data_IF_676508902177
#
_entry.id   IF_676508902177
#
_cell.length_a   1.000
_cell.length_b   1.000
_cell.length_c   1.000
_cell.angle_alpha   90.00
_cell.angle_beta   90.00
_cell.angle_gamma   90.00
#
_symmetry.space_group_name_H-M   'P 1'
#
loop_
_entity.id
_entity.type
_entity.pdbx_description
1 polymer ?
#
# COMPACT_ATOMS: atom_id res chain seq x y z
N UNK A 1 -16.44 18.98 12.06
CA UNK A 1 -15.23 18.65 12.17
C UNK A 1 -13.95 18.85 10.82
N UNK A 2 -13.51 19.38 10.27
CA UNK A 2 -12.86 19.23 8.98
C UNK A 2 -11.69 18.04 9.01
N UNK A 3 -11.53 16.94 8.15
CA UNK A 3 -10.81 16.05 8.38
C UNK A 3 -9.54 16.48 8.51
N UNK A 4 -8.63 16.34 8.63
CA UNK A 4 -7.25 15.80 8.95
C UNK A 4 -6.47 15.65 7.28
N UNK A 5 -5.30 16.11 7.13
CA UNK A 5 -4.63 15.66 5.80
C UNK A 5 -4.43 13.55 5.76
N UNK A 6 -4.11 13.49 7.05
CA UNK A 6 -3.66 12.44 6.79
C UNK A 6 -5.02 11.16 6.85
N UNK A 7 -6.40 11.70 7.31
CA UNK A 7 -7.05 10.94 6.98
C UNK A 7 -8.19 11.47 5.58
N UNK A 8 -7.44 12.26 5.40
CA UNK A 8 -7.85 12.64 3.26
C UNK A 8 -7.27 11.41 2.93
N UNK A 9 -5.85 11.81 3.06
CA UNK A 9 -5.15 10.61 2.29
C UNK A 9 -5.78 8.71 2.54
N UNK A 10 -5.81 8.77 3.58
CA UNK A 10 -6.37 7.36 3.91
C UNK A 10 -7.44 7.05 3.07
N UNK A 11 -8.77 8.24 3.15
CA UNK A 11 -9.70 7.92 2.46
C UNK A 11 -9.64 7.80 1.18
N UNK A 12 -8.52 8.48 0.40
CA UNK A 12 -8.16 8.30 -1.02
C UNK A 12 -7.84 7.69 -2.02
N UNK A 13 -6.66 6.61 -0.55
CA UNK A 13 -6.08 4.97 -1.17
C UNK A 13 -7.48 3.98 -0.45
N UNK A 14 -8.24 4.37 0.06
CA UNK A 14 -9.00 3.12 0.25
C UNK A 14 -10.21 3.42 -0.79
N UNK A 15 -10.37 4.52 -0.96
CA UNK A 15 -11.43 4.61 -2.41
C UNK A 15 -11.06 3.98 -4.09
N UNK A 16 -9.37 4.47 -4.58
CA UNK A 16 -8.82 3.73 -5.10
C UNK A 16 -8.66 2.05 -4.71
N UNK A 17 -8.40 1.79 -3.90
CA UNK A 17 -8.32 0.38 -3.38
C UNK A 17 -9.97 -0.10 -3.88
N UNK A 18 -11.17 0.25 -3.79
CA UNK A 18 -12.18 -0.07 -4.06
C UNK A 18 -12.60 -0.27 -5.66
N UNK A 19 -11.84 0.61 -6.29
CA UNK A 19 -11.97 0.95 -7.62
C UNK A 19 -11.03 -0.51 -8.29
N UNK A 20 -9.75 -1.11 -7.45
CA UNK A 20 -8.67 -1.86 -7.84
C UNK A 20 -8.85 -3.10 -8.45
N UNK A 21 -8.63 -3.86 -9.75
CA UNK A 21 -8.65 -5.22 -10.02
C UNK A 21 -8.16 -5.95 -9.29
N UNK A 22 -8.57 -7.49 -8.57
CA UNK A 22 -7.75 -8.57 -7.65
C UNK A 22 -6.31 -8.18 -8.67
N UNK A 23 -5.68 -7.93 -9.54
CA UNK A 23 -4.65 -7.97 -9.78
C UNK A 23 -3.84 -7.19 -9.41
N UNK A 24 -4.35 -6.18 -9.66
CA UNK A 24 -3.69 -4.46 -8.81
C UNK A 24 -3.74 -4.61 -7.44
N UNK A 25 -4.67 -4.97 -6.55
CA UNK A 25 -4.99 -5.38 -5.06
C UNK A 25 -3.80 -6.35 -4.80
N UNK A 26 -3.30 -7.37 -5.65
CA UNK A 26 -2.34 -8.71 -5.58
C UNK A 26 -0.94 -7.76 -5.46
N UNK A 27 -0.93 -6.98 -6.17
CA UNK A 27 0.42 -6.53 -6.59
C UNK A 27 0.57 -5.22 -5.15
N UNK A 28 -0.60 -4.53 -4.76
CA UNK A 28 -0.50 -3.57 -3.66
C UNK A 28 -0.39 -4.35 -2.62
N UNK A 29 -0.64 -5.47 -2.42
CA UNK A 29 -0.23 -6.33 -0.68
C UNK A 29 0.97 -6.70 -0.86
N UNK A 30 1.73 -7.24 -1.87
CA UNK A 30 3.66 -7.40 -2.04
C UNK A 30 4.07 -6.05 -1.45
N UNK A 31 3.57 -4.72 -1.79
CA UNK A 31 4.05 -3.47 -1.25
C UNK A 31 3.97 -3.37 0.08
N UNK A 32 2.66 -3.53 0.98
CA UNK A 32 2.71 -3.49 1.89
C UNK A 32 3.48 -4.64 2.79
N UNK A 33 3.59 -5.91 2.28
CA UNK A 33 4.14 -6.95 3.03
C UNK A 33 5.67 -6.20 3.13
N UNK A 34 6.03 -5.52 2.10
CA UNK A 34 7.30 -5.16 2.17
C UNK A 34 7.78 -4.70 2.73
N UNK A 35 6.71 -3.23 3.10
CA UNK A 35 6.63 -2.10 4.31
C UNK A 35 6.84 -2.26 5.35
N UNK A 36 5.95 -4.18 5.96
CA UNK A 36 5.42 -4.19 7.06
C UNK A 36 6.73 -4.93 7.54
N UNK A 37 7.52 -5.76 6.69
CA UNK A 37 8.84 -6.70 7.11
C UNK A 37 10.02 -5.87 7.68
N UNK A 38 10.97 -6.06 8.54
CA UNK A 38 12.08 -5.60 9.51
C UNK A 38 13.19 -5.39 8.23
N UNK A 39 13.24 -6.22 7.32
CA UNK A 39 14.02 -6.47 6.59
C UNK A 39 14.17 -5.69 5.25
N UNK A 40 14.49 -4.59 5.26
CA UNK A 40 15.42 -3.56 4.67
C UNK A 40 14.52 -3.96 2.67
N UNK A 41 14.31 -3.15 2.14
CA UNK A 41 14.03 -2.48 0.94
C UNK A 41 13.17 -1.12 0.74
N UNK A 42 14.13 -0.25 1.30
CA UNK A 42 13.86 0.90 1.00
C UNK A 42 14.48 1.25 -0.65
N UNK A 43 14.89 0.53 -0.89
CA UNK A 43 15.78 0.31 -2.33
C UNK A 43 15.53 -0.39 -3.51
N UNK A 44 14.53 -1.52 -2.87
CA UNK A 44 14.15 -2.55 -4.41
C UNK A 44 12.96 -1.75 -5.22
N UNK A 45 11.78 -1.24 -4.28
CA UNK A 45 10.56 -0.54 -5.25
C UNK A 45 11.34 0.55 -6.37
N UNK A 46 12.29 1.22 -5.35
CA UNK A 46 12.66 2.75 -6.56
C UNK A 46 13.44 1.45 -7.83
N UNK A 47 14.51 0.92 -7.17
CA UNK A 47 15.22 0.22 -8.24
C UNK A 47 14.32 -0.89 -9.17
N UNK A 48 13.04 -1.07 -9.12
CA UNK A 48 12.31 -1.95 -10.31
C UNK A 48 11.35 -0.90 -10.97
N UNK A 49 11.19 0.02 -10.43
CA UNK A 49 10.69 1.12 -10.78
C UNK A 49 11.23 1.62 -11.53
N UNK A 50 12.41 2.05 -11.60
CA UNK A 50 14.07 2.55 -12.28
C UNK A 50 14.25 1.92 -13.57
N UNK A 51 14.17 0.37 -13.10
CA UNK A 51 14.75 -0.88 -14.04
C UNK A 51 13.92 -0.75 -15.30
N UNK A 52 12.69 -0.62 -15.21
CA UNK A 52 11.36 -0.14 -15.83
C UNK A 52 11.54 1.50 -16.59
N UNK A 53 12.38 1.78 -17.72
CA UNK A 53 12.84 2.48 -18.64
C UNK A 53 11.85 2.01 -19.70
N UNK A 54 10.55 2.32 -19.32
CA UNK A 54 9.70 1.87 -20.68
C UNK A 54 9.21 3.64 -21.23
N UNK A 55 9.28 3.05 -22.60
CA UNK A 55 8.86 4.93 -23.43
C UNK A 55 7.43 4.95 -23.12
N UNK A 56 6.35 4.83 -22.15
CA UNK A 56 5.31 4.69 -21.56
C UNK A 56 5.24 5.19 -20.27
N UNK A 57 3.96 6.55 -20.53
CA UNK A 57 3.77 7.34 -19.24
C UNK A 57 2.94 5.69 -18.42
N UNK A 58 3.26 6.23 -17.09
CA UNK A 58 2.99 5.51 -15.61
C UNK A 58 1.34 5.32 -15.60
N UNK A 59 0.56 3.97 -15.75
CA UNK A 59 -0.66 3.63 -15.41
C UNK A 59 -1.14 4.82 -14.31
N UNK A 60 -2.38 4.85 -14.54
CA UNK A 60 -2.93 5.94 -12.62
C UNK A 60 -2.80 4.91 -11.93
N UNK A 61 -2.42 3.60 -11.87
CA UNK A 61 -2.80 2.50 -10.52
C UNK A 61 -0.92 2.41 -10.34
N UNK A 62 -0.11 3.21 -10.53
CA UNK A 62 1.35 2.91 -10.37
C UNK A 62 1.28 4.66 -9.74
N UNK A 63 0.69 5.39 -10.51
CA UNK A 63 0.55 6.67 -9.90
C UNK A 63 -0.18 6.88 -8.27
N UNK A 64 -0.96 6.62 -8.28
CA UNK A 64 -2.16 5.99 -6.67
C UNK A 64 -1.02 5.79 -6.23
N UNK A 65 -0.41 4.33 -6.36
CA UNK A 65 0.30 3.86 -5.39
C UNK A 65 1.86 4.30 -5.02
N UNK A 66 2.21 5.01 -5.80
CA UNK A 66 3.47 5.98 -5.48
C UNK A 66 3.02 7.11 -4.37
N UNK A 67 1.72 7.38 -5.00
CA UNK A 67 1.43 8.56 -3.87
C UNK A 67 0.92 8.03 -2.67
N UNK A 68 0.22 7.11 -2.74
CA UNK A 68 0.16 5.75 -0.89
C UNK A 68 0.92 5.82 -0.39
N UNK A 69 2.75 5.12 -1.11
CA UNK A 69 3.91 5.28 -0.41
C UNK A 69 4.54 6.44 -0.10
N UNK A 70 4.55 7.50 -0.20
CA UNK A 70 5.18 8.82 -0.24
C UNK A 70 3.88 9.20 1.44
N UNK A 71 2.55 8.94 1.60
CA UNK A 71 2.05 9.31 2.32
C UNK A 71 2.06 8.08 3.57
N UNK A 72 2.68 6.55 3.00
CA UNK A 72 2.71 5.93 4.28
C UNK A 72 3.65 6.03 4.76
N UNK A 73 4.68 6.46 4.12
CA UNK A 73 6.23 6.60 5.20
C UNK A 73 6.30 8.02 5.87
N UNK A 74 5.47 9.00 5.72
CA UNK A 74 5.11 10.01 6.82
C UNK A 74 4.01 9.98 7.80
N UNK A 75 3.27 9.01 7.36
CA UNK A 75 2.39 8.13 8.81
C UNK A 75 2.81 7.46 9.82
N UNK A 76 1.84 8.66 10.87
CA UNK A 76 2.78 7.64 12.32
C UNK A 76 2.37 6.24 12.44
N UNK A 77 2.78 5.31 13.44
CA UNK A 77 2.40 3.62 13.48
C UNK A 77 1.03 3.67 14.25
N UNK A 78 0.19 4.71 14.48
CA UNK A 78 -1.04 4.47 15.11
C UNK A 78 -1.99 5.18 13.36
N UNK A 79 -1.52 6.12 12.65
CA UNK A 79 -2.20 6.02 11.32
C UNK A 79 -2.10 4.96 10.77
N UNK A 80 -0.77 4.02 10.62
CA UNK A 80 -0.89 3.03 9.72
C UNK A 80 -1.70 1.92 10.49
N UNK A 81 -1.78 1.93 11.47
CA UNK A 81 -2.73 0.81 12.17
C UNK A 81 -4.15 1.40 11.81
N UNK A 82 -4.38 2.60 12.05
CA UNK A 82 -6.24 2.90 11.78
C UNK A 82 -6.38 2.60 10.09
N UNK A 83 -5.12 2.60 8.91
CA UNK A 83 -5.54 2.77 7.69
C UNK A 83 -5.87 1.09 7.53
N UNK A 84 -5.00 0.18 8.38
CA UNK A 84 -4.92 -1.20 7.97
C UNK A 84 -6.16 -1.91 8.70
N UNK A 85 -6.99 -1.10 9.77
CA UNK A 85 -8.02 -1.02 10.45
C UNK A 85 -9.32 -1.24 9.65
N UNK A 86 -9.25 -0.01 8.88
CA UNK A 86 -10.14 0.40 7.61
C UNK A 86 -10.31 -0.41 6.34
N UNK A 87 -8.76 -0.81 6.57
CA UNK A 87 -9.06 -1.90 4.81
C UNK A 87 -9.80 -3.58 5.45
N UNK A 88 -9.46 -3.78 6.92
CA UNK A 88 -10.05 -4.92 7.32
C UNK A 88 -11.28 -4.95 7.08
N UNK A 89 -12.45 -3.82 7.54
CA UNK A 89 -13.73 -3.49 7.16
C UNK A 89 -14.22 -3.55 5.84
N UNK A 90 -13.26 -3.30 4.82
CA UNK A 90 -13.64 -3.49 3.16
C UNK A 90 -13.69 -4.43 2.72
N UNK A 91 -12.25 -5.11 3.14
CA UNK A 91 -12.16 -6.06 2.76
C UNK A 91 -11.52 -7.26 3.49
N UNK A 92 -11.49 -7.73 4.48
CA UNK A 92 -11.81 -8.92 5.32
C UNK A 92 -10.33 -10.12 4.90
N UNK A 93 -10.93 -10.45 3.90
CA UNK A 93 -10.07 -11.23 3.12
C UNK A 93 -8.94 -10.98 2.88
N UNK A 94 -8.60 -9.72 1.63
CA UNK A 94 -7.22 -9.10 2.06
C UNK A 94 -6.34 -9.21 3.38
N UNK A 95 -7.12 -8.32 4.09
CA UNK A 95 -6.25 -8.95 5.67
C UNK A 95 -6.05 -9.86 6.11
N UNK A 96 -6.61 -10.81 6.34
CA UNK A 96 -6.49 -12.18 6.26
C UNK A 96 -4.82 -12.97 5.75
N UNK A 97 -5.07 -12.40 4.16
CA UNK A 97 -3.98 -13.29 3.55
C UNK A 97 -2.83 -12.26 3.63
N UNK A 98 -2.69 -10.95 3.91
CA UNK A 98 -1.96 -10.10 4.33
C UNK A 98 -0.87 -11.38 6.08
N UNK A 99 -2.14 -11.29 6.75
CA UNK A 99 -0.91 -11.46 7.79
C UNK A 99 -0.68 -13.02 7.76
N UNK A 100 -1.17 -13.77 6.83
CA UNK A 100 -0.66 -15.04 6.56
C UNK A 100 0.22 -15.24 5.76
N UNK A 101 0.69 -14.33 4.93
CA UNK A 101 1.86 -13.98 4.38
C UNK A 101 2.66 -13.24 4.99
N UNK A 102 2.76 -12.29 5.79
CA UNK A 102 3.22 -11.83 7.23
C UNK A 102 3.79 -12.74 8.00
N UNK A 103 3.34 -13.54 8.38
CA UNK A 103 3.73 -14.74 9.32
C UNK A 103 4.23 -16.16 8.68
N UNK A 104 3.98 -15.66 7.40
CA UNK A 104 5.34 -16.88 6.20
C UNK A 104 6.41 -16.25 6.08
N UNK A 105 6.71 -14.74 5.68
CA UNK A 105 7.86 -14.39 6.16
C UNK A 105 8.64 -13.74 6.83
N UNK A 106 8.26 -13.96 8.41
CA UNK A 106 8.58 -13.94 9.33
C UNK A 106 9.33 -14.89 10.34
N UNK A 107 9.14 -16.23 9.13
CA UNK A 107 10.26 -17.72 10.28
C UNK A 107 10.97 -18.20 8.91
#
# INVERSE_FOLDING_TARGET
MSLSNVEKEQQCTLHWFQSWSPMQKADFMKDLLEKASPCNVDTLFDAMHSLNVRDRPPSIFQCQVKLFTQWFEEWSTKDRNEFMNQLQQIDPVFIQTFNEELARLSK
#
